data_IF_844399160902
#
_entry.id   IF_844399160902
#
_cell.length_a   1.000
_cell.length_b   1.000
_cell.length_c   1.000
_cell.angle_alpha   90.00
_cell.angle_beta   90.00
_cell.angle_gamma   90.00
#
_symmetry.space_group_name_H-M   'P 1'
#
loop_
_entity.id
_entity.type
_entity.pdbx_description
1 polymer ?
#
# COMPACT_ATOMS: atom_id res chain seq x y z
N UNK A 1 -1.11 19.22 -28.02
CA UNK A 1 -0.53 20.14 -26.82
C UNK A 1 -0.55 19.23 -25.47
N UNK A 2 -2.07 18.83 -25.00
CA UNK A 2 -1.34 18.24 -23.79
C UNK A 2 -1.22 16.58 -23.38
N UNK A 3 -1.69 16.15 -24.49
CA UNK A 3 -0.88 15.06 -24.95
C UNK A 3 1.12 14.59 -24.58
N UNK A 4 1.39 15.53 -25.23
CA UNK A 4 2.68 15.61 -25.62
C UNK A 4 3.44 15.94 -24.13
N UNK A 5 2.74 17.08 -23.56
CA UNK A 5 3.11 17.80 -22.27
C UNK A 5 2.86 16.65 -21.36
N UNK A 6 2.05 15.76 -21.10
CA UNK A 6 1.38 14.84 -20.30
C UNK A 6 2.84 13.52 -20.26
N UNK A 7 2.94 13.14 -21.32
CA UNK A 7 4.05 12.36 -21.73
C UNK A 7 5.47 12.89 -20.89
N UNK A 8 5.91 14.05 -21.53
CA UNK A 8 7.00 14.47 -21.27
C UNK A 8 7.09 14.42 -19.76
N UNK A 9 5.69 14.77 -18.75
CA UNK A 9 6.43 14.86 -17.20
C UNK A 9 6.44 13.39 -16.62
N UNK A 10 5.50 12.54 -17.37
CA UNK A 10 5.20 11.09 -16.98
C UNK A 10 6.93 9.95 -17.22
N UNK A 11 7.57 10.74 -18.04
CA UNK A 11 8.79 9.98 -18.27
C UNK A 11 10.07 10.93 -17.65
N UNK A 12 9.79 12.24 -17.29
CA UNK A 12 11.12 12.59 -16.20
C UNK A 12 10.73 11.98 -14.83
N UNK A 13 9.27 11.80 -14.48
CA UNK A 13 8.90 11.01 -13.30
C UNK A 13 9.37 9.85 -13.13
N UNK A 14 9.51 9.11 -14.14
CA UNK A 14 10.02 7.88 -14.12
C UNK A 14 11.88 7.45 -14.26
N UNK A 15 12.17 8.42 -14.78
CA UNK A 15 13.90 8.78 -15.13
C UNK A 15 14.11 8.88 -13.56
N UNK A 16 13.61 9.72 -13.02
CA UNK A 16 13.70 10.22 -11.50
C UNK A 16 13.58 8.82 -10.64
N UNK A 17 12.82 8.33 -11.17
CA UNK A 17 12.19 6.82 -9.71
C UNK A 17 13.76 5.94 -10.11
N UNK A 18 13.98 5.80 -11.60
CA UNK A 18 14.95 5.30 -11.80
C UNK A 18 16.44 5.20 -11.27
N UNK A 19 16.49 7.05 -11.62
CA UNK A 19 17.82 7.67 -11.07
C UNK A 19 18.11 7.11 -9.67
N UNK A 20 17.07 7.49 -8.78
CA UNK A 20 16.70 7.20 -7.56
C UNK A 20 17.19 5.85 -6.92
N UNK A 21 17.41 4.90 -7.70
CA UNK A 21 17.05 3.73 -7.31
C UNK A 21 18.48 2.82 -7.76
N UNK A 22 19.06 3.79 -8.71
CA UNK A 22 20.21 3.47 -9.44
C UNK A 22 21.33 3.82 -8.79
N UNK A 23 20.97 4.97 -7.54
CA UNK A 23 22.32 5.74 -7.19
C UNK A 23 22.69 4.86 -5.55
N UNK A 24 24.28 5.12 -5.46
CA UNK A 24 25.03 4.00 -4.76
C UNK A 24 24.71 4.56 -3.34
N UNK A 25 23.74 5.00 -2.57
CA UNK A 25 23.30 6.11 -1.57
C UNK A 25 22.25 5.54 -1.48
N UNK A 26 21.83 4.80 0.46
CA UNK A 26 20.73 4.48 1.10
C UNK A 26 20.29 5.93 1.12
N UNK A 27 20.75 6.81 1.25
CA UNK A 27 19.86 8.36 1.66
C UNK A 27 21.03 9.40 1.47
N UNK A 28 20.81 10.72 1.30
CA UNK A 28 21.71 11.40 0.95
C UNK A 28 21.97 12.52 1.99
N UNK A 29 20.84 12.63 2.52
CA UNK A 29 20.80 13.65 3.34
C UNK A 29 19.79 13.64 4.62
N UNK A 30 20.03 14.23 6.07
CA UNK A 30 19.92 13.88 6.74
C UNK A 30 18.20 15.12 7.00
N UNK A 31 17.47 14.75 7.36
CA UNK A 31 16.09 15.57 7.78
C UNK A 31 16.42 16.49 8.95
N UNK A 32 16.79 17.80 8.90
CA UNK A 32 16.90 18.83 10.09
C UNK A 32 15.25 19.36 10.25
N UNK A 33 15.70 20.14 11.18
CA UNK A 33 14.30 21.04 11.70
C UNK A 33 14.06 22.16 11.23
N UNK A 34 14.84 22.85 10.41
CA UNK A 34 14.84 23.93 9.55
C UNK A 34 14.65 23.13 8.28
N UNK A 35 14.90 21.95 7.94
CA UNK A 35 14.13 21.59 6.35
C UNK A 35 12.43 21.39 6.77
N UNK A 36 12.26 20.69 7.80
CA UNK A 36 11.19 19.91 8.68
C UNK A 36 10.29 21.89 8.46
N UNK A 37 10.44 22.61 8.89
CA UNK A 37 9.99 23.95 9.29
C UNK A 37 9.75 24.89 7.71
N UNK A 38 10.55 24.58 6.72
CA UNK A 38 9.93 24.61 5.11
C UNK A 38 9.58 23.74 4.56
N UNK A 39 9.47 22.69 4.84
CA UNK A 39 8.16 21.52 4.38
C UNK A 39 6.88 21.54 4.90
N UNK A 40 6.84 22.59 5.95
CA UNK A 40 5.27 22.85 6.55
C UNK A 40 4.64 24.09 6.27
N UNK A 41 5.26 24.88 5.01
CA UNK A 41 4.59 25.73 4.49
C UNK A 41 3.91 25.48 3.58
N UNK A 42 2.45 26.15 3.72
CA UNK A 42 1.46 25.95 2.40
C UNK A 42 1.94 26.93 1.65
N UNK A 43 1.83 25.76 0.36
CA UNK A 43 2.41 26.33 -1.12
C UNK A 43 0.90 27.59 -1.47
N UNK A 44 0.99 28.26 -1.77
CA UNK A 44 -0.38 29.73 -1.71
C UNK A 44 -0.16 30.01 -3.75
N UNK A 45 1.22 29.52 -4.05
CA UNK A 45 1.01 29.79 -5.68
C UNK A 45 0.70 28.54 -6.22
N UNK A 46 0.40 28.92 -7.63
CA UNK A 46 -0.04 27.99 -8.59
C UNK A 46 1.17 27.51 -8.67
N UNK A 47 1.23 25.64 -9.18
CA UNK A 47 3.32 25.68 -10.02
C UNK A 47 2.57 24.08 -10.89
N UNK A 48 3.28 23.97 -11.54
CA UNK A 48 2.86 23.29 -12.50
C UNK A 48 3.78 21.83 -12.67
N UNK A 49 3.34 21.06 -12.92
CA UNK A 49 3.78 19.16 -12.68
C UNK A 49 5.26 19.52 -12.84
N UNK A 50 6.14 20.22 -13.97
CA UNK A 50 7.30 20.68 -13.69
C UNK A 50 7.59 20.76 -12.26
N UNK A 51 7.62 22.00 -12.27
CA UNK A 51 7.88 22.98 -11.01
C UNK A 51 7.79 21.99 -9.50
N UNK A 52 6.83 21.07 -9.76
CA UNK A 52 6.50 19.93 -8.38
C UNK A 52 7.47 18.93 -8.47
N UNK A 53 7.92 18.54 -9.66
CA UNK A 53 8.85 17.48 -10.34
C UNK A 53 10.46 18.28 -9.53
N UNK A 54 10.47 19.13 -10.19
CA UNK A 54 12.32 19.40 -9.78
C UNK A 54 12.36 20.11 -7.93
N UNK A 55 10.98 20.44 -7.06
CA UNK A 55 11.43 20.64 -6.40
C UNK A 55 11.20 19.08 -5.45
N UNK A 56 10.12 18.39 -5.81
CA UNK A 56 10.64 17.13 -5.18
C UNK A 56 11.87 16.84 -5.66
N UNK A 57 12.65 16.53 -6.73
CA UNK A 57 14.06 16.00 -6.92
C UNK A 57 14.86 16.63 -6.31
N UNK A 58 15.08 17.98 -5.90
CA UNK A 58 15.98 19.16 -5.56
C UNK A 58 15.91 18.71 -4.06
N UNK A 59 14.62 19.46 -3.36
CA UNK A 59 14.05 19.15 -2.36
C UNK A 59 13.65 18.03 -0.99
N UNK A 60 13.08 17.21 -1.61
CA UNK A 60 12.40 15.95 -0.94
C UNK A 60 13.21 14.75 -1.15
N UNK A 61 13.67 14.34 -2.45
CA UNK A 61 14.35 12.87 -3.16
C UNK A 61 15.26 12.74 -2.20
N UNK A 62 16.62 13.84 -1.95
CA UNK A 62 17.63 13.58 -1.39
C UNK A 62 17.71 13.08 0.19
N UNK A 63 16.28 13.55 0.81
CA UNK A 63 15.89 13.21 2.18
C UNK A 63 15.63 11.21 2.10
N UNK A 64 14.95 10.82 0.80
CA UNK A 64 14.57 9.55 1.26
C UNK A 64 15.12 8.35 1.08
N UNK A 65 14.87 7.52 1.87
CA UNK A 65 15.33 5.97 1.77
C UNK A 65 15.32 5.30 0.96
N UNK A 66 16.18 5.02 -0.36
CA UNK A 66 16.60 4.09 -0.44
C UNK A 66 16.64 2.97 -0.53
N UNK A 67 15.38 1.98 -0.06
CA UNK A 67 15.58 0.63 0.33
C UNK A 67 15.72 -0.40 -0.55
N UNK A 68 15.85 -0.06 -1.70
CA UNK A 68 16.50 -0.78 -3.01
C UNK A 68 18.29 -1.26 -3.31
N UNK A 69 18.82 -0.29 -2.49
CA UNK A 69 20.20 -0.29 -2.29
C UNK A 69 20.72 -1.22 -1.71
N UNK A 70 21.54 -1.79 -2.28
CA UNK A 70 22.45 -3.11 -1.92
C UNK A 70 23.36 -3.32 -0.60
N UNK A 71 23.30 -1.46 0.01
CA UNK A 71 23.89 -1.29 1.71
C UNK A 71 23.28 -0.95 2.19
N UNK A 72 21.44 -1.25 2.18
CA UNK A 72 20.59 -0.79 3.23
C UNK A 72 20.22 -2.50 3.84
N UNK A 73 20.29 -2.38 5.07
CA UNK A 73 20.16 -3.87 5.69
C UNK A 73 19.56 -3.83 7.13
N UNK A 74 18.72 -2.39 7.50
CA UNK A 74 18.26 -2.23 8.49
C UNK A 74 16.96 -2.67 9.01
N UNK A 75 15.91 -2.76 7.97
CA UNK A 75 14.64 -3.23 7.80
C UNK A 75 14.01 -4.43 6.76
N UNK A 76 12.93 -5.17 7.10
CA UNK A 76 12.43 -6.30 6.21
C UNK A 76 12.03 -5.70 4.91
N UNK A 77 12.60 -5.08 4.40
CA UNK A 77 11.90 -4.00 3.26
C UNK A 77 13.11 -4.22 1.98
N UNK A 78 12.96 -4.61 1.19
CA UNK A 78 13.80 -5.11 -0.05
C UNK A 78 13.81 -3.94 -1.35
N UNK A 79 12.79 -2.91 -1.20
CA UNK A 79 12.22 -2.22 -2.28
C UNK A 79 11.37 -2.82 -3.09
N UNK A 80 10.54 -2.04 -4.51
CA UNK A 80 9.50 -2.57 -5.45
C UNK A 80 10.51 -3.12 -6.53
N UNK A 81 10.01 -4.19 -6.87
CA UNK A 81 10.05 -5.01 -8.23
C UNK A 81 9.46 -4.07 -9.21
N UNK A 82 10.87 -4.19 -10.32
CA UNK A 82 9.79 -3.51 -11.78
C UNK A 82 8.68 -3.99 -11.89
N UNK A 83 8.15 -5.26 -11.99
CA UNK A 83 6.65 -5.38 -12.18
C UNK A 83 5.72 -4.97 -10.94
N UNK A 84 5.84 -4.87 -10.10
CA UNK A 84 5.03 -4.09 -9.01
C UNK A 84 5.07 -2.88 -9.10
N UNK A 85 6.44 -1.55 -9.58
CA UNK A 85 6.07 -0.34 -10.05
C UNK A 85 5.36 -0.07 -11.28
N UNK A 86 5.31 -1.01 -12.47
CA UNK A 86 4.55 -1.24 -13.84
C UNK A 86 3.18 -1.18 -13.11
N UNK A 87 3.16 -2.37 -12.26
CA UNK A 87 1.54 -2.45 -12.28
C UNK A 87 1.19 -1.15 -11.24
N UNK A 88 1.42 -0.49 -10.37
CA UNK A 88 1.08 0.66 -9.86
C UNK A 88 0.70 1.84 -10.77
N UNK A 89 2.12 1.85 -11.99
CA UNK A 89 1.67 3.05 -13.12
C UNK A 89 0.32 2.28 -13.59
N UNK A 90 0.27 1.29 -14.03
CA UNK A 90 -1.26 0.77 -14.80
C UNK A 90 -2.40 1.29 -14.02
N UNK A 91 -1.86 0.82 -12.69
CA UNK A 91 -3.61 0.98 -11.94
C UNK A 91 -3.77 2.40 -11.52
N UNK A 92 -3.19 3.53 -11.92
CA UNK A 92 -3.26 4.85 -11.68
C UNK A 92 -3.75 5.81 -12.98
N UNK A 93 -3.22 4.66 -13.89
CA UNK A 93 -4.06 5.53 -15.08
C UNK A 93 -5.50 5.00 -15.48
N UNK A 94 -5.57 3.61 -14.94
CA UNK A 94 -7.00 2.65 -14.83
C UNK A 94 -7.91 3.39 -13.81
N UNK A 95 -7.60 4.06 -12.74
CA UNK A 95 -8.18 4.71 -11.81
C UNK A 95 -9.51 3.50 -11.22
N UNK A 96 -9.53 2.59 -11.16
CA UNK A 96 -10.29 1.55 -11.18
C UNK A 96 -11.12 1.42 -9.29
N UNK A 97 -11.74 2.10 -9.22
CA UNK A 97 -12.66 2.22 -7.80
C UNK A 97 -13.50 0.92 -7.61
N UNK A 98 -13.05 0.14 -6.80
CA UNK A 98 -13.79 -0.98 -6.57
C UNK A 98 -15.14 -1.26 -5.42
N UNK A 99 -15.56 0.27 -5.85
CA UNK A 99 -16.62 0.72 -4.44
C UNK A 99 -17.95 -0.26 -5.13
N UNK A 100 -18.32 -0.42 -6.57
CA UNK A 100 -19.09 -1.16 -7.57
C UNK A 100 -18.61 -2.25 -8.20
N UNK A 101 -18.92 -3.41 -8.03
CA UNK A 101 -18.46 -4.69 -9.01
C UNK A 101 -19.14 -4.52 -10.49
N UNK A 102 -20.32 -4.04 -11.20
CA UNK A 102 -20.97 -4.13 -11.53
C UNK A 102 -20.71 -2.75 -13.08
N UNK A 103 -20.65 -1.60 -12.52
CA UNK A 103 -19.63 -0.56 -13.37
C UNK A 103 -18.59 0.14 -13.22
N UNK A 104 -18.35 0.45 -12.07
CA UNK A 104 -17.18 1.14 -11.60
C UNK A 104 -15.43 0.45 -12.24
N UNK A 105 -15.85 -0.80 -11.88
CA UNK A 105 -14.52 -1.78 -11.66
C UNK A 105 -14.89 -3.37 -11.89
N UNK A 106 -15.39 -3.41 -12.68
CA UNK A 106 -16.12 -5.53 -12.93
C UNK A 106 -14.68 -5.58 -12.74
N UNK A 107 -13.78 -5.44 -13.83
CA UNK A 107 -12.85 -6.78 -13.67
C UNK A 107 -11.65 -6.39 -12.49
N UNK A 108 -11.64 -5.80 -12.56
CA UNK A 108 -10.35 -5.16 -11.01
C UNK A 108 -10.93 -5.70 -9.79
N UNK A 109 -12.00 -5.97 -9.84
CA UNK A 109 -12.81 -7.28 -8.13
C UNK A 109 -12.81 -8.09 -9.03
N UNK A 110 -12.81 -8.64 -10.28
CA UNK A 110 -12.46 -9.90 -10.43
C UNK A 110 -11.06 -10.66 -10.56
N UNK A 111 -10.54 -9.52 -10.74
CA UNK A 111 -8.97 -9.44 -10.53
C UNK A 111 -8.08 -9.99 -8.70
N UNK A 112 -8.85 -8.66 -7.94
CA UNK A 112 -8.71 -9.38 -6.63
C UNK A 112 -8.97 -10.41 -6.12
N UNK A 113 -10.41 -10.77 -6.47
CA UNK A 113 -10.91 -12.25 -5.94
C UNK A 113 -9.47 -13.08 -6.90
N UNK A 114 -9.40 -13.03 -7.80
CA UNK A 114 -8.43 -13.75 -8.44
C UNK A 114 -6.70 -13.99 -7.79
N UNK A 115 -6.40 -12.97 -7.29
CA UNK A 115 -5.05 -12.77 -6.66
C UNK A 115 -5.80 -13.42 -5.28
N UNK A 116 -6.55 -13.18 -4.47
CA UNK A 116 -6.74 -13.89 -3.04
C UNK A 116 -6.93 -15.39 -3.39
N UNK A 117 -7.53 -15.84 -4.42
CA UNK A 117 -7.50 -17.46 -4.41
C UNK A 117 -6.47 -18.21 -5.39
N UNK A 118 -5.21 -17.45 -5.92
CA UNK A 118 -4.08 -18.28 -5.89
C UNK A 118 -3.33 -17.99 -5.01
N UNK A 119 -3.09 -16.58 -3.53
CA UNK A 119 -2.72 -16.69 -2.18
C UNK A 119 -3.33 -17.86 -1.59
N UNK A 120 -4.25 -17.89 -1.56
CA UNK A 120 -5.25 -19.61 -0.69
C UNK A 120 -4.38 -20.67 -1.19
N UNK A 121 -3.94 -21.07 -2.38
CA UNK A 121 -3.71 -22.06 -3.03
C UNK A 121 -2.43 -22.29 -2.72
N UNK A 122 -1.44 -21.50 -2.84
CA UNK A 122 0.30 -21.03 -2.20
C UNK A 122 -0.03 -21.80 -1.44
N UNK A 123 -0.52 -20.76 -0.41
CA UNK A 123 -0.25 -21.26 1.35
C UNK A 123 -1.16 -22.37 1.40
N UNK A 124 -1.72 -23.16 1.13
CA UNK A 124 -2.33 -24.84 1.28
C UNK A 124 -3.75 -24.65 1.83
N UNK A 125 -4.55 -23.63 1.65
CA UNK A 125 -5.74 -23.44 2.15
C UNK A 125 -7.07 -24.19 1.18
N UNK A 126 -7.71 -25.01 2.04
CA UNK A 126 -8.64 -25.61 0.94
C UNK A 126 -9.74 -24.35 0.55
N UNK A 127 -9.86 -24.50 -1.04
CA UNK A 127 -11.22 -23.77 -1.80
C UNK A 127 -12.01 -24.53 -1.89
N UNK A 128 -12.79 -24.55 -1.36
CA UNK A 128 -14.28 -24.94 -1.11
C UNK A 128 -14.54 -25.02 -2.78
N UNK A 129 -15.50 -25.90 -3.46
CA UNK A 129 -16.29 -25.71 -4.65
C UNK A 129 -16.51 -24.21 -5.05
N UNK A 130 -16.21 -23.63 -5.98
CA UNK A 130 -16.78 -22.25 -6.21
C UNK A 130 -18.11 -22.05 -7.12
N UNK A 131 -18.70 -21.66 -6.45
CA UNK A 131 -20.35 -21.76 -6.73
C UNK A 131 -20.47 -19.69 -7.38
N UNK A 132 -20.03 -19.43 -6.75
CA UNK A 132 -19.93 -17.81 -6.78
C UNK A 132 -18.39 -17.70 -6.88
N UNK A 133 -18.46 -16.22 -7.34
CA UNK A 133 -16.65 -15.85 -7.08
C UNK A 133 -16.09 -15.08 -5.70
N UNK A 134 -17.27 -14.93 -5.11
CA UNK A 134 -17.16 -14.46 -3.48
C UNK A 134 -17.18 -15.61 -2.68
N UNK A 135 -17.70 -17.00 -3.45
CA UNK A 135 -16.83 -18.37 -2.26
C UNK A 135 -15.75 -18.29 -1.92
N UNK A 136 -14.60 -17.57 -2.50
CA UNK A 136 -13.43 -17.49 -2.47
C UNK A 136 -12.54 -17.11 -0.86
N UNK A 137 -13.63 -16.26 -0.68
CA UNK A 137 -13.29 -15.59 0.77
C UNK A 137 -12.04 -15.42 1.10
N UNK A 138 -11.89 -14.11 1.26
CA UNK A 138 -10.81 -13.41 1.77
C UNK A 138 -11.05 -11.77 1.37
N UNK A 139 -9.99 -11.12 1.81
CA UNK A 139 -9.76 -9.80 1.36
C UNK A 139 -8.75 -9.05 1.03
N UNK A 140 -8.24 -7.82 0.25
CA UNK A 140 -6.96 -7.27 0.74
C UNK A 140 -7.18 -6.12 1.62
N UNK A 141 -6.39 -5.57 2.42
CA UNK A 141 -6.45 -4.50 2.97
C UNK A 141 -5.35 -3.73 3.45
N UNK A 142 -5.57 -2.60 4.14
CA UNK A 142 -4.49 -1.77 4.25
C UNK A 142 -3.31 -2.33 5.26
N UNK A 143 -2.31 -2.89 5.09
CA UNK A 143 -1.50 -3.12 5.44
C UNK A 143 -1.99 -4.29 6.80
N UNK A 144 -0.69 -4.22 7.59
CA UNK A 144 -0.89 -5.44 8.85
C UNK A 144 -1.56 -4.97 9.92
N UNK A 145 -1.60 -3.86 10.01
CA UNK A 145 -2.88 -3.81 11.15
C UNK A 145 -4.31 -3.74 11.00
N UNK A 146 -4.94 -3.88 9.22
CA UNK A 146 -6.14 -3.68 8.96
C UNK A 146 -6.18 -5.39 9.04
N UNK A 147 -5.01 -6.12 8.59
CA UNK A 147 -5.40 -7.57 8.50
C UNK A 147 -5.56 -7.89 9.83
N UNK A 148 -4.49 -7.46 10.46
CA UNK A 148 -5.06 -8.06 12.13
C UNK A 148 -6.09 -7.41 12.70
N UNK A 149 -6.71 -6.13 12.54
CA UNK A 149 -7.71 -5.84 12.62
C UNK A 149 -8.94 -7.22 12.15
N UNK A 150 -8.91 -7.11 11.14
CA UNK A 150 -9.98 -7.96 10.62
C UNK A 150 -9.99 -9.19 11.14
N UNK A 151 -8.49 -9.80 11.21
CA UNK A 151 -8.82 -11.64 12.23
C UNK A 151 -8.95 -11.33 13.57
N UNK A 152 -8.92 -10.44 14.05
CA UNK A 152 -9.44 -10.11 14.95
C UNK A 152 -11.25 -10.13 15.39
N UNK A 153 -11.62 -9.28 14.74
CA UNK A 153 -13.17 -9.39 14.18
C UNK A 153 -13.35 -10.42 13.90
N UNK A 154 -13.04 -10.93 13.13
CA UNK A 154 -13.90 -12.48 12.18
C UNK A 154 -13.44 -13.73 13.42
N UNK A 155 -12.50 -14.04 14.15
CA UNK A 155 -12.38 -14.27 15.12
C UNK A 155 -13.35 -14.31 16.37
N UNK A 156 -13.20 -12.73 16.65
CA UNK A 156 -14.36 -12.40 17.26
C UNK A 156 -16.13 -12.81 17.43
N UNK A 157 -16.52 -12.81 16.53
CA UNK A 157 -17.53 -13.08 15.72
C UNK A 157 -17.86 -14.78 15.48
N UNK A 158 -16.56 -15.75 15.19
CA UNK A 158 -16.71 -16.84 14.80
C UNK A 158 -16.67 -17.69 16.12
N UNK A 159 -16.16 -16.83 17.44
CA UNK A 159 -16.45 -17.20 18.49
C UNK A 159 -17.49 -16.99 19.33
N UNK A 160 -18.40 -15.67 19.12
CA UNK A 160 -19.74 -15.62 19.54
C UNK A 160 -20.47 -14.88 17.92
N UNK A 161 -21.53 -15.54 17.47
CA UNK A 161 -22.33 -14.86 16.69
C UNK A 161 -22.80 -13.68 16.91
N UNK A 162 -23.18 -12.67 16.05
CA UNK A 162 -23.97 -11.49 15.68
C UNK A 162 -23.28 -10.27 17.05
N UNK A 163 -21.96 -10.73 17.11
CA UNK A 163 -21.53 -9.59 18.14
C UNK A 163 -21.45 -8.24 17.05
N UNK A 164 -20.71 -8.38 16.14
CA UNK A 164 -20.59 -7.43 14.98
C UNK A 164 -22.11 -6.45 15.13
N UNK A 165 -23.55 -7.27 15.31
CA UNK A 165 -24.37 -6.16 15.07
C UNK A 165 -25.22 -6.17 17.14
N UNK A 166 -25.30 -6.67 17.49
CA UNK A 166 -25.74 -6.58 18.69
C UNK A 166 -24.27 -6.42 20.06
N UNK A 167 -22.90 -5.89 19.00
CA UNK A 167 -21.86 -5.71 20.09
C UNK A 167 -21.45 -6.88 20.98
N UNK A 168 -20.46 -6.78 22.09
CA UNK A 168 -20.23 -7.47 23.25
C UNK A 168 -20.50 -7.69 24.21
N UNK A 169 -21.41 -8.64 24.87
CA UNK A 169 -22.01 -7.88 26.13
C UNK A 169 -21.07 -8.84 27.29
N UNK A 170 -20.28 -9.46 27.24
CA UNK A 170 -19.27 -10.16 28.15
C UNK A 170 -18.36 -10.17 28.11
N UNK A 171 -17.88 -8.53 27.91
CA UNK A 171 -16.33 -8.90 27.37
C UNK A 171 -15.12 -9.71 28.25
N UNK A 172 -15.56 -10.05 29.71
CA UNK A 172 -14.58 -10.90 30.62
C UNK A 172 -14.68 -12.66 29.62
N UNK A 173 -15.28 -12.69 28.89
CA UNK A 173 -15.23 -14.38 28.36
C UNK A 173 -14.03 -14.33 27.12
N UNK A 174 -13.85 -13.05 26.62
CA UNK A 174 -12.60 -13.24 25.51
C UNK A 174 -11.56 -12.74 26.08
N UNK A 175 -10.34 -13.49 25.27
CA UNK A 175 -9.39 -13.41 25.91
C UNK A 175 -8.03 -13.81 25.02
N UNK A 176 -7.39 -12.86 24.72
CA UNK A 176 -6.25 -12.76 23.68
C UNK A 176 -5.08 -12.98 24.19
N UNK A 177 -4.44 -14.05 23.92
CA UNK A 177 -3.12 -14.54 24.43
C UNK A 177 -2.16 -14.15 23.53
N UNK A 178 -0.99 -12.84 23.89
CA UNK A 178 0.00 -11.99 23.05
C UNK A 178 1.36 -12.40 23.92
N UNK A 179 2.34 -13.12 22.94
CA UNK A 179 3.63 -12.97 23.69
C UNK A 179 3.76 -11.83 24.44
N UNK A 180 4.35 -12.07 25.91
CA UNK A 180 5.14 -10.54 26.77
C UNK A 180 6.60 -10.53 25.76
N UNK A 181 6.90 -9.42 25.88
CA UNK A 181 8.08 -8.32 25.59
C UNK A 181 7.99 -8.03 24.15
N UNK A 182 6.97 -8.84 23.30
CA UNK A 182 7.16 -8.10 21.67
C UNK A 182 6.27 -6.70 21.21
N UNK A 183 7.23 -5.90 21.36
CA UNK A 183 6.34 -4.94 21.22
C UNK A 183 6.35 -4.34 19.49
N UNK A 184 4.82 -4.35 18.89
CA UNK A 184 5.13 -4.03 17.51
C UNK A 184 3.37 -3.24 17.54
N UNK A 185 3.06 -1.69 17.23
CA UNK A 185 2.30 -0.76 17.03
C UNK A 185 0.92 -1.74 16.23
N UNK A 186 0.93 -2.97 15.83
CA UNK A 186 -0.19 -3.17 14.90
C UNK A 186 -0.41 -4.71 15.64
#
# INVERSE_FOLDING_TARGET
ENEKYARKCFEEAIDMGVNFKLENKVREKIFSKESMEELLKLPISESTPEDVLNDFNENILPYCTNFSNTKFMGFPDAGNSISGITGAIVSDFMQQNIINSTFCAPIATYMEIAVIKWLREVIGYKINPINNIWDVGGIITYGGTGSNTTAMLLARENFRKNTMEYGVRNPEEYKILIPKGIGHYS
#
